data_IF_879310012774
#
_entry.id   IF_879310012774
#
_cell.length_a   1.000
_cell.length_b   1.000
_cell.length_c   1.000
_cell.angle_alpha   90.00
_cell.angle_beta   90.00
_cell.angle_gamma   90.00
#
_symmetry.space_group_name_H-M   'P 1'
#
loop_
_entity.id
_entity.type
_entity.pdbx_description
1 polymer ?
#
# COMPACT_ATOMS: atom_id res chain seq x y z
N UNK A 1 27.75 14.74 10.00
CA UNK A 1 27.64 13.08 9.26
C UNK A 1 26.29 12.65 9.86
N UNK A 2 25.29 12.51 10.98
CA UNK A 2 24.39 11.82 11.63
C UNK A 2 23.06 12.10 11.00
N UNK A 3 22.60 13.17 10.37
CA UNK A 3 20.97 13.42 9.53
C UNK A 3 20.67 12.98 8.66
N UNK A 4 21.90 12.19 8.09
CA UNK A 4 21.27 11.44 6.12
C UNK A 4 20.52 9.73 6.34
N UNK A 5 20.64 9.73 7.96
CA UNK A 5 19.56 8.28 8.21
C UNK A 5 18.25 8.57 8.40
N UNK A 6 17.64 9.41 9.14
CA UNK A 6 16.83 9.88 9.63
C UNK A 6 15.07 10.31 8.49
N UNK A 7 15.80 10.74 7.25
CA UNK A 7 14.91 11.10 6.75
C UNK A 7 13.95 10.36 5.01
N UNK A 8 14.59 9.64 5.85
CA UNK A 8 14.96 8.24 4.49
C UNK A 8 13.23 7.49 4.59
N UNK A 9 12.48 7.89 5.49
CA UNK A 9 11.35 6.79 5.89
C UNK A 9 10.02 7.79 5.45
N UNK A 10 9.88 8.71 5.75
CA UNK A 10 8.98 9.76 5.83
C UNK A 10 7.64 9.66 4.72
N UNK A 11 7.66 9.05 3.71
CA UNK A 11 6.78 9.75 2.47
C UNK A 11 5.89 8.36 2.83
N UNK A 12 6.35 7.62 3.73
CA UNK A 12 5.33 5.98 3.47
C UNK A 12 4.82 5.62 4.68
N UNK A 13 5.23 6.11 5.88
CA UNK A 13 5.08 6.04 7.39
C UNK A 13 3.40 6.67 7.75
N UNK A 14 2.99 7.59 6.55
CA UNK A 14 1.64 8.59 6.61
C UNK A 14 0.78 7.14 6.31
N UNK A 15 0.81 6.61 5.55
CA UNK A 15 -0.09 5.65 4.85
C UNK A 15 0.58 4.27 4.21
N UNK A 16 1.05 3.42 5.19
CA UNK A 16 2.01 2.00 4.67
C UNK A 16 0.66 1.04 3.60
N UNK A 17 0.01 1.53 3.66
CA UNK A 17 -1.37 0.61 3.04
C UNK A 17 -1.74 1.48 1.39
N UNK A 18 -0.78 2.55 1.27
CA UNK A 18 -0.86 3.63 0.24
C UNK A 18 -0.72 2.28 -0.95
N UNK A 19 -1.76 2.80 -2.34
CA UNK A 19 -1.20 1.76 -3.45
C UNK A 19 -0.56 2.70 -4.61
N UNK A 20 0.43 2.13 -5.27
CA UNK A 20 0.94 3.09 -6.18
C UNK A 20 0.94 3.66 -6.61
N UNK A 21 -0.32 3.75 -7.67
CA UNK A 21 -0.88 4.57 -7.79
C UNK A 21 -1.93 5.79 -7.34
N UNK A 22 -1.76 5.62 -6.08
CA UNK A 22 -2.30 6.96 -4.89
C UNK A 22 -0.57 7.64 -4.72
N UNK A 23 0.02 7.22 -4.89
CA UNK A 23 1.53 7.80 -4.49
C UNK A 23 1.70 8.28 -5.97
N UNK A 24 1.73 8.10 -7.18
CA UNK A 24 1.86 8.40 -8.09
C UNK A 24 0.96 9.87 -8.87
N UNK A 25 -0.17 9.71 -7.85
CA UNK A 25 -2.06 10.88 -7.97
C UNK A 25 -1.00 12.49 -7.01
N UNK A 26 -0.95 11.69 -5.98
CA UNK A 26 -0.39 12.45 -4.48
C UNK A 26 0.90 13.25 -5.43
N UNK A 27 2.50 12.81 -6.08
CA UNK A 27 3.07 13.28 -6.77
C UNK A 27 3.16 14.25 -8.05
N UNK A 28 1.38 13.49 -8.72
CA UNK A 28 0.92 14.68 -9.56
C UNK A 28 0.17 16.37 -9.25
N UNK A 29 -0.34 15.88 -8.04
CA UNK A 29 -1.19 16.41 -7.27
C UNK A 29 -0.14 17.98 -6.70
N UNK A 30 0.74 17.63 -6.12
CA UNK A 30 2.09 17.83 -5.97
C UNK A 30 2.96 18.81 -6.92
N UNK A 31 3.28 18.73 -7.48
CA UNK A 31 4.06 19.04 -8.66
C UNK A 31 3.22 18.96 -10.28
N UNK A 32 2.54 20.14 -10.38
CA UNK A 32 1.38 19.92 -11.66
C UNK A 32 1.74 19.55 -13.27
N UNK A 33 2.97 19.78 -13.28
CA UNK A 33 3.60 19.54 -14.46
C UNK A 33 4.45 18.34 -14.34
N UNK A 34 4.14 17.11 -13.60
CA UNK A 34 5.10 16.14 -13.64
C UNK A 34 4.16 14.90 -14.39
N UNK A 35 4.49 14.47 -15.30
CA UNK A 35 4.32 13.59 -16.19
C UNK A 35 4.97 12.05 -15.57
N UNK A 36 4.89 11.75 -14.84
CA UNK A 36 4.80 10.35 -13.79
C UNK A 36 4.23 9.22 -14.81
N UNK A 37 4.67 7.85 -14.72
CA UNK A 37 4.41 6.86 -14.94
C UNK A 37 4.18 6.22 -13.58
N UNK A 38 3.62 4.91 -13.42
CA UNK A 38 3.28 4.22 -12.60
C UNK A 38 4.76 3.07 -12.49
N UNK A 39 5.05 2.69 -13.50
CA UNK A 39 6.77 2.12 -13.54
C UNK A 39 7.62 2.71 -12.80
N UNK A 40 7.81 4.17 -13.24
CA UNK A 40 8.55 4.70 -13.03
C UNK A 40 8.93 5.16 -11.60
N UNK A 41 7.56 5.08 -10.63
CA UNK A 41 7.22 5.54 -9.56
C UNK A 41 7.68 3.72 -8.76
N UNK A 42 7.30 2.61 -9.31
CA UNK A 42 7.64 1.48 -9.03
C UNK A 42 8.92 0.60 -8.64
N UNK A 43 9.05 1.57 -9.97
CA UNK A 43 11.12 1.09 -9.70
C UNK A 43 11.63 2.02 -9.20
N UNK A 44 11.29 3.50 -9.07
CA UNK A 44 12.06 3.92 -7.59
C UNK A 44 12.07 3.87 -6.24
N UNK A 45 10.71 3.55 -5.90
CA UNK A 45 10.64 2.86 -4.67
C UNK A 45 11.09 1.52 -4.56
N UNK A 46 11.38 0.35 -5.66
CA UNK A 46 11.92 -0.84 -5.25
C UNK A 46 13.44 -0.89 -5.72
N UNK A 47 14.17 0.16 -6.08
CA UNK A 47 15.80 0.21 -6.18
C UNK A 47 15.64 1.28 -5.43
N UNK A 48 15.32 2.35 -4.84
CA UNK A 48 16.01 3.71 -3.68
C UNK A 48 15.66 3.72 -2.42
N UNK A 49 14.65 2.66 -2.23
CA UNK A 49 14.24 2.57 -0.83
C UNK A 49 14.16 0.95 -0.30
N UNK A 50 14.84 0.50 -1.52
CA UNK A 50 14.60 -1.40 -1.02
C UNK A 50 13.21 -1.98 -0.72
N UNK A 51 12.07 -1.45 -1.51
CA UNK A 51 10.50 -2.01 -0.57
C UNK A 51 10.35 -2.95 -1.77
N UNK A 52 10.17 -4.14 -0.91
CA UNK A 52 8.86 -4.98 -1.53
C UNK A 52 7.78 -4.82 -1.58
N UNK A 53 7.10 -4.09 -2.88
CA UNK A 53 5.63 -3.98 -3.10
C UNK A 53 5.09 -5.12 -3.87
N UNK A 54 3.61 -5.47 -2.87
CA UNK A 54 3.04 -6.69 -2.78
C UNK A 54 1.60 -6.32 -3.70
N UNK A 55 1.28 -7.35 -4.68
CA UNK A 55 -0.09 -7.10 -4.94
C UNK A 55 -1.21 -7.79 -4.05
N UNK A 56 -1.94 -6.72 -3.64
CA UNK A 56 -3.12 -7.14 -2.61
C UNK A 56 -3.88 -7.62 -3.41
N UNK A 57 -4.75 -8.96 -2.43
CA UNK A 57 -5.74 -9.46 -3.56
C UNK A 57 -7.15 -9.19 -2.24
N UNK A 58 -7.39 -8.34 -2.54
CA UNK A 58 -8.95 -8.02 -1.90
C UNK A 58 -9.91 -9.04 -1.83
N UNK A 59 -10.47 -8.53 -0.54
CA UNK A 59 -11.90 -9.86 -0.79
C UNK A 59 -13.21 -8.68 -0.63
N UNK A 60 -14.04 -9.20 -0.91
CA UNK A 60 -15.45 -8.71 -0.80
C UNK A 60 -15.74 -8.30 0.56
N UNK A 61 -15.72 -6.65 1.17
CA UNK A 61 -16.45 -6.51 2.71
C UNK A 61 -17.54 -7.30 3.04
N UNK A 62 -18.42 -8.20 2.45
CA UNK A 62 -19.38 -9.46 3.19
C UNK A 62 -18.59 -10.16 3.50
N UNK A 63 -17.70 -10.90 3.23
CA UNK A 63 -17.03 -11.30 4.07
C UNK A 63 -16.66 -11.46 5.49
N UNK A 64 -16.31 -10.06 5.72
CA UNK A 64 -16.51 -10.06 7.00
C UNK A 64 -17.41 -9.39 7.62
N UNK A 65 -18.82 -9.73 7.18
CA UNK A 65 -19.41 -9.31 7.96
C UNK A 65 -19.81 -9.90 9.23
N UNK A 66 -20.72 -9.93 10.29
CA UNK A 66 -20.95 -10.68 11.52
C UNK A 66 -21.19 -12.11 10.82
N UNK A 67 -22.21 -12.17 10.29
CA UNK A 67 -23.37 -13.44 9.74
C UNK A 67 -22.07 -14.53 8.84
N UNK A 68 -21.16 -13.96 8.64
CA UNK A 68 -20.76 -14.77 7.72
C UNK A 68 -19.06 -14.97 8.09
N UNK A 69 -18.83 -14.38 9.30
CA UNK A 69 -17.68 -14.78 10.11
C UNK A 69 -18.37 -15.94 11.13
N UNK A 70 -19.65 -15.53 11.40
CA UNK A 70 -20.53 -16.16 12.62
C UNK A 70 -20.79 -17.96 11.99
N UNK A 71 -20.98 -18.17 10.56
CA UNK A 71 -21.19 -19.11 9.46
C UNK A 71 -19.82 -20.03 9.83
N UNK A 72 -18.89 -19.20 9.69
CA UNK A 72 -17.51 -19.53 9.42
C UNK A 72 -17.05 -20.24 10.84
N UNK A 73 -17.42 -19.82 12.03
CA UNK A 73 -17.08 -20.20 13.26
C UNK A 73 -17.64 -21.16 13.44
N UNK A 74 -19.04 -21.49 13.11
CA UNK A 74 -19.77 -22.88 13.59
C UNK A 74 -19.33 -23.65 12.52
N UNK A 75 -19.24 -23.59 11.12
CA UNK A 75 -18.53 -24.44 10.60
C UNK A 75 -17.09 -25.29 11.18
N UNK A 76 -16.23 -24.59 11.76
CA UNK A 76 -15.06 -25.07 12.03
C UNK A 76 -15.42 -25.64 13.54
N UNK A 77 -16.34 -25.32 14.53
CA UNK A 77 -16.51 -26.16 15.37
C UNK A 77 -17.27 -27.37 15.00
N UNK A 78 -17.82 -27.58 13.91
CA UNK A 78 -18.77 -28.68 13.80
C UNK A 78 -18.33 -29.65 13.00
N UNK A 79 -17.02 -29.40 12.27
CA UNK A 79 -16.01 -30.60 11.31
C UNK A 79 -14.61 -30.39 12.13
#
# INVERSE_FOLDING_TARGET
QKEKKNDRHRILDDNPSAVVSEAVESLKRAFNDLNLSLSTVYNFMTTQYDLSIKQLRLQPVERNSQEKLQQRYEWVQKW
#
